data_IF_820636925830
#
_entry.id   IF_820636925830
#
_cell.length_a   1.000
_cell.length_b   1.000
_cell.length_c   1.000
_cell.angle_alpha   90.00
_cell.angle_beta   90.00
_cell.angle_gamma   90.00
#
_symmetry.space_group_name_H-M   'P 1'
#
loop_
_entity.id
_entity.type
_entity.pdbx_description
1 polymer ?
#
# COMPACT_ATOMS: atom_id res chain seq x y z
N UNK A 1 -33.51 33.62 27.98
CA UNK A 1 -33.77 34.50 26.89
C UNK A 1 -32.38 34.99 26.24
N UNK A 2 -31.32 35.25 26.55
CA UNK A 2 -30.20 35.16 25.92
C UNK A 2 -29.59 34.11 24.70
N UNK A 3 -29.88 32.80 25.35
CA UNK A 3 -29.34 31.57 24.36
C UNK A 3 -30.10 31.57 23.11
N UNK A 4 -31.24 31.94 23.41
CA UNK A 4 -31.90 32.26 21.88
C UNK A 4 -31.43 33.30 20.68
N UNK A 5 -31.00 34.00 21.18
CA UNK A 5 -30.39 35.07 20.38
C UNK A 5 -28.85 34.59 20.02
N UNK A 6 -27.92 34.05 21.08
CA UNK A 6 -26.86 33.42 20.65
C UNK A 6 -26.92 32.07 19.39
N UNK A 7 -28.02 31.26 19.24
CA UNK A 7 -28.22 30.61 18.52
C UNK A 7 -28.85 31.06 17.28
N UNK A 8 -29.11 32.26 17.07
CA UNK A 8 -30.21 32.84 15.52
C UNK A 8 -28.92 33.35 15.49
N UNK A 9 -27.81 34.16 15.97
CA UNK A 9 -27.22 35.15 15.63
C UNK A 9 -25.87 34.07 14.76
N UNK A 10 -25.64 33.01 15.56
CA UNK A 10 -24.73 31.56 14.74
C UNK A 10 -25.27 30.72 13.74
N UNK A 11 -26.50 31.08 13.11
CA UNK A 11 -27.26 30.74 12.39
C UNK A 11 -26.91 31.67 11.35
N UNK A 12 -27.11 32.95 11.21
CA UNK A 12 -27.12 33.98 10.31
C UNK A 12 -25.14 34.47 10.16
N UNK A 13 -24.28 34.01 11.47
CA UNK A 13 -22.95 34.83 10.67
C UNK A 13 -22.67 33.52 10.28
N UNK A 14 -21.68 34.28 9.16
CA UNK A 14 -20.88 33.46 8.27
C UNK A 14 -19.20 33.02 8.30
N UNK A 15 -18.95 33.53 9.66
CA UNK A 15 -18.13 33.00 9.94
C UNK A 15 -18.55 31.44 10.74
N UNK A 16 -19.48 31.77 11.36
CA UNK A 16 -19.86 30.77 12.32
C UNK A 16 -20.15 29.31 11.29
N UNK A 17 -21.41 29.54 10.45
CA UNK A 17 -21.32 28.51 9.52
C UNK A 17 -20.57 28.38 8.74
N UNK A 18 -19.47 28.45 8.37
CA UNK A 18 -18.40 28.36 7.51
C UNK A 18 -17.60 27.21 9.05
N UNK A 19 -17.94 28.02 9.98
CA UNK A 19 -16.36 27.09 11.21
C UNK A 19 -17.60 26.07 11.53
N UNK A 20 -18.52 25.88 11.08
CA UNK A 20 -19.78 25.12 11.95
C UNK A 20 -19.44 23.57 11.19
N UNK A 21 -18.70 22.46 11.92
CA UNK A 21 -18.87 21.37 11.13
C UNK A 21 -19.94 20.46 11.13
N UNK A 22 -20.98 20.58 11.53
CA UNK A 22 -22.32 20.52 11.23
C UNK A 22 -23.37 20.76 9.93
N UNK A 23 -22.38 21.47 9.54
CA UNK A 23 -23.09 22.11 8.25
C UNK A 23 -22.74 21.42 6.88
N UNK A 24 -21.63 20.79 7.05
CA UNK A 24 -20.76 19.49 6.27
C UNK A 24 -21.95 18.37 6.03
N UNK A 25 -22.37 18.55 5.02
CA UNK A 25 -22.87 17.54 3.99
C UNK A 25 -22.92 16.21 4.42
N UNK A 26 -23.94 15.37 5.27
CA UNK A 26 -23.02 14.37 5.58
C UNK A 26 -22.47 13.23 4.79
N UNK A 27 -21.62 13.02 4.98
CA UNK A 27 -20.79 11.89 3.48
C UNK A 27 -21.96 10.85 3.31
N UNK A 28 -21.84 11.10 1.88
CA UNK A 28 -22.10 9.61 1.38
C UNK A 28 -22.19 7.97 2.01
N UNK A 29 -23.01 7.47 1.99
CA UNK A 29 -22.98 5.70 2.24
C UNK A 29 -21.54 5.55 1.84
N UNK A 30 -20.22 4.88 2.51
CA UNK A 30 -19.44 4.23 1.75
C UNK A 30 -19.89 3.41 0.97
N UNK A 31 -19.18 3.79 -0.52
CA UNK A 31 -19.36 2.55 -1.57
C UNK A 31 -18.99 1.26 -0.97
N UNK A 32 -19.40 0.36 -0.80
CA UNK A 32 -18.23 -1.02 -0.84
C UNK A 32 -17.78 -1.28 -2.06
N UNK A 33 -16.88 -1.59 -2.02
CA UNK A 33 -16.32 -2.11 -3.14
C UNK A 33 -16.45 -3.89 -2.80
N UNK A 34 -17.04 -4.09 -3.95
CA UNK A 34 -17.55 -5.72 -3.79
C UNK A 34 -16.73 -6.26 -4.33
N UNK A 35 -16.11 -7.32 -3.28
CA UNK A 35 -15.11 -8.15 -3.22
C UNK A 35 -15.22 -9.30 -5.06
N UNK A 36 -14.43 -8.79 -5.89
CA UNK A 36 -14.44 -9.50 -6.87
C UNK A 36 -14.62 -11.52 -7.14
N UNK A 37 -15.75 -11.43 -7.85
CA UNK A 37 -16.37 -12.92 -7.94
C UNK A 37 -15.12 -13.97 -8.85
N UNK A 38 -14.77 -13.20 -9.44
CA UNK A 38 -13.38 -13.50 -10.17
C UNK A 38 -11.86 -13.09 -10.06
N UNK A 39 -10.88 -13.93 -10.06
CA UNK A 39 -9.62 -13.28 -10.26
C UNK A 39 -9.74 -12.27 -11.65
N UNK A 40 -8.72 -11.58 -11.60
CA UNK A 40 -8.50 -10.13 -12.57
C UNK A 40 -9.87 -9.56 -13.16
N UNK A 41 -11.31 -9.74 -12.45
CA UNK A 41 -12.12 -8.61 -12.56
C UNK A 41 -12.14 -7.49 -12.14
N UNK A 42 -11.61 -7.24 -10.71
CA UNK A 42 -11.31 -6.06 -10.44
C UNK A 42 -10.38 -5.56 -9.74
N UNK A 43 -9.58 -6.56 -8.94
CA UNK A 43 -8.25 -6.53 -8.41
C UNK A 43 -6.97 -6.74 -9.16
N UNK A 44 -6.01 -6.23 -9.60
CA UNK A 44 -4.26 -6.42 -9.59
C UNK A 44 -3.61 -5.54 -8.67
N UNK A 45 -2.78 -6.02 -8.15
CA UNK A 45 -1.84 -5.34 -7.17
C UNK A 45 -0.63 -5.40 -7.69
N UNK A 46 0.06 -4.12 -7.80
CA UNK A 46 1.89 -4.16 -8.43
C UNK A 46 1.69 -2.83 -7.63
N UNK A 47 3.29 -2.56 -7.34
CA UNK A 47 3.80 -1.71 -6.67
C UNK A 47 5.20 -1.21 -8.27
N UNK A 48 4.95 0.31 -8.69
CA UNK A 48 5.50 0.47 -9.50
C UNK A 48 6.00 1.86 -9.44
N UNK A 49 7.50 1.90 -9.14
CA UNK A 49 8.67 3.22 -9.53
C UNK A 49 8.24 4.14 -10.11
N UNK A 50 7.82 5.49 -9.63
CA UNK A 50 7.87 6.25 -10.71
C UNK A 50 8.81 7.40 -9.98
N UNK A 51 9.47 8.61 -11.21
CA UNK A 51 10.11 9.94 -10.52
C UNK A 51 8.96 10.75 -10.79
N UNK A 52 9.41 11.55 -9.80
CA UNK A 52 8.75 13.12 -10.09
C UNK A 52 8.49 13.76 -11.60
N UNK A 53 9.66 13.16 -12.53
CA UNK A 53 9.80 13.95 -13.94
C UNK A 53 8.59 12.78 -14.89
N UNK A 54 8.74 11.92 -14.27
CA UNK A 54 7.97 10.57 -15.20
C UNK A 54 7.06 11.65 -15.84
N UNK A 55 6.47 11.47 -17.32
CA UNK A 55 5.79 12.02 -18.10
C UNK A 55 4.21 10.89 -18.14
N UNK A 56 3.40 11.42 -18.82
CA UNK A 56 2.15 10.48 -19.13
C UNK A 56 2.55 10.03 -20.34
N UNK A 57 3.46 9.60 -21.23
CA UNK A 57 3.90 8.46 -21.88
C UNK A 57 4.50 7.87 -21.70
N UNK A 58 5.41 8.35 -20.21
CA UNK A 58 6.25 7.66 -19.42
C UNK A 58 5.27 6.41 -18.65
N UNK A 59 4.43 7.23 -18.09
CA UNK A 59 3.39 6.42 -16.88
C UNK A 59 3.08 5.40 -17.48
N UNK A 60 2.68 5.43 -18.87
CA UNK A 60 1.86 4.71 -19.70
C UNK A 60 2.18 3.47 -20.11
N UNK A 61 3.59 3.75 -20.35
CA UNK A 61 4.66 2.50 -21.23
C UNK A 61 5.23 1.66 -19.65
N UNK A 62 4.94 2.32 -18.43
CA UNK A 62 5.40 1.93 -17.20
C UNK A 62 4.07 0.57 -17.05
N UNK A 63 2.80 0.96 -16.64
CA UNK A 63 1.49 0.13 -16.84
C UNK A 63 1.48 -0.85 -17.90
N UNK A 64 1.71 -0.15 -19.20
CA UNK A 64 1.23 -1.23 -19.87
C UNK A 64 2.23 -2.39 -20.14
N UNK A 65 3.62 -1.91 -19.93
CA UNK A 65 4.89 -3.35 -19.96
C UNK A 65 4.73 -4.37 -18.31
N UNK A 66 3.90 -3.32 -17.13
CA UNK A 66 4.15 -3.83 -15.74
C UNK A 66 2.91 -5.05 -15.64
N UNK A 67 1.49 -4.08 -15.68
CA UNK A 67 0.42 -4.79 -15.74
C UNK A 67 -0.43 -5.03 -16.57
N UNK A 68 -0.33 -4.08 -17.46
CA UNK A 68 -1.39 -4.68 -19.04
C UNK A 68 -0.82 -6.45 -19.76
N UNK A 69 0.86 -6.50 -19.85
CA UNK A 69 1.32 -7.98 -20.37
C UNK A 69 0.94 -9.13 -19.11
N UNK A 70 0.79 -8.63 -18.32
CA UNK A 70 0.00 -9.77 -17.05
C UNK A 70 -1.73 -10.16 -16.84
N UNK A 71 -2.23 -8.98 -16.85
CA UNK A 71 -3.77 -8.88 -16.61
C UNK A 71 -4.38 -8.89 -17.64
N UNK A 72 -4.27 -7.75 -18.79
CA UNK A 72 -4.72 -7.99 -19.54
C UNK A 72 -5.55 -6.76 -19.74
N UNK A 73 -6.38 -5.82 -20.84
CA UNK A 73 -6.85 -4.39 -20.64
C UNK A 73 -8.05 -4.59 -19.55
N UNK A 74 -7.53 -3.62 -18.70
CA UNK A 74 -8.32 -3.00 -17.49
C UNK A 74 -9.82 -2.66 -18.03
N UNK A 75 -11.72 -2.77 -17.08
CA UNK A 75 -12.50 -2.78 -17.49
C UNK A 75 -12.93 -0.98 -17.27
N UNK A 76 -11.51 -0.54 -16.02
CA UNK A 76 -12.29 0.77 -14.75
C UNK A 76 -11.03 0.95 -14.53
N UNK A 77 -10.29 2.52 -14.29
CA UNK A 77 -8.96 2.44 -13.76
C UNK A 77 -9.45 3.54 -12.89
N UNK A 78 -9.45 3.16 -11.96
CA UNK A 78 -9.54 4.31 -10.53
C UNK A 78 -8.48 5.01 -10.14
N UNK A 79 -8.18 6.29 -10.24
CA UNK A 79 -6.87 7.20 -9.73
C UNK A 79 -7.25 8.82 -9.39
N UNK A 80 -6.49 9.21 -8.74
CA UNK A 80 -6.13 10.43 -8.45
C UNK A 80 -6.08 11.23 -9.90
N UNK A 81 -6.42 12.64 -9.31
CA UNK A 81 -6.61 13.63 -10.33
C UNK A 81 -4.82 14.15 -10.73
N UNK A 82 -4.05 13.14 -11.03
CA UNK A 82 -2.50 13.96 -11.11
C UNK A 82 -2.62 13.95 -12.88
N UNK A 83 -2.02 15.08 -13.30
CA UNK A 83 -1.76 15.41 -14.58
C UNK A 83 -1.04 14.76 -15.35
N UNK A 84 -0.87 13.60 -15.06
CA UNK A 84 -0.65 12.17 -16.21
C UNK A 84 -1.69 11.50 -16.59
N UNK A 85 -2.49 11.50 -15.62
CA UNK A 85 -3.64 10.84 -15.82
C UNK A 85 -4.72 11.52 -16.18
N UNK A 86 -4.55 12.67 -15.97
CA UNK A 86 -5.50 13.66 -16.44
C UNK A 86 -5.13 13.93 -18.58
N UNK A 87 -4.06 13.64 -18.84
CA UNK A 87 -3.73 14.10 -19.93
C UNK A 87 -4.48 13.78 -21.16
N UNK A 88 -4.22 14.54 -22.56
CA UNK A 88 -4.88 14.63 -23.72
C UNK A 88 -4.47 12.77 -23.96
N UNK A 89 -3.27 12.30 -23.79
CA UNK A 89 -2.29 11.08 -24.32
C UNK A 89 -3.50 10.06 -23.52
N UNK A 90 -3.66 9.92 -22.08
CA UNK A 90 -4.63 9.14 -21.34
C UNK A 90 -5.75 9.33 -21.99
N UNK A 91 -6.91 10.03 -21.45
CA UNK A 91 -7.93 10.12 -22.51
C UNK A 91 -8.44 9.69 -23.70
N UNK A 92 -7.50 9.85 -24.64
CA UNK A 92 -7.24 8.95 -25.76
C UNK A 92 -7.01 7.79 -25.72
N UNK A 93 -6.17 7.00 -25.15
CA UNK A 93 -5.82 5.71 -24.52
C UNK A 93 -7.31 5.28 -24.53
N UNK A 94 -7.86 5.95 -23.11
CA UNK A 94 -9.36 5.14 -22.35
C UNK A 94 -10.21 5.07 -23.63
N UNK A 95 -10.19 6.49 -24.30
CA UNK A 95 -11.55 6.18 -25.61
C UNK A 95 -11.39 5.14 -26.80
N UNK A 96 -9.74 4.64 -27.19
CA UNK A 96 -9.42 3.72 -27.62
C UNK A 96 -9.63 2.73 -27.65
N UNK A 97 -9.12 1.75 -26.05
CA UNK A 97 -9.71 0.60 -25.66
C UNK A 97 -10.57 0.45 -24.87
N UNK A 98 -11.30 1.52 -24.84
CA UNK A 98 -13.01 1.24 -23.92
C UNK A 98 -13.12 1.23 -22.60
N UNK A 99 -11.97 1.10 -21.90
CA UNK A 99 -12.10 1.46 -20.32
C UNK A 99 -12.69 2.49 -19.77
N UNK A 100 -13.31 2.98 -19.15
CA UNK A 100 -13.84 3.85 -18.30
C UNK A 100 -12.60 4.39 -17.64
N UNK A 101 -12.27 5.58 -17.31
CA UNK A 101 -11.58 6.64 -16.23
C UNK A 101 -12.21 7.04 -15.59
N UNK A 102 -12.35 6.72 -14.09
CA UNK A 102 -13.06 7.10 -12.99
C UNK A 102 -12.17 7.85 -11.81
N UNK A 103 -12.19 8.95 -12.22
CA UNK A 103 -11.34 10.21 -10.95
C UNK A 103 -12.45 9.93 -9.64
N UNK A 104 -10.88 9.76 -8.98
CA UNK A 104 -11.49 10.07 -7.53
C UNK A 104 -11.73 11.52 -7.68
N UNK A 105 -12.90 12.02 -6.63
CA UNK A 105 -13.51 13.51 -6.12
C UNK A 105 -12.09 14.35 -5.57
N UNK A 106 -11.95 15.49 -6.17
CA UNK A 106 -10.63 16.16 -5.23
C UNK A 106 -11.28 16.76 -3.73
N UNK A 107 -10.43 15.78 -2.85
CA UNK A 107 -10.59 16.35 -0.99
C UNK A 107 -11.80 15.01 -0.59
N UNK A 108 -12.08 14.53 -1.35
CA UNK A 108 -12.79 13.26 -0.69
C UNK A 108 -12.67 11.68 -0.57
N UNK A 109 -11.72 11.98 0.26
CA UNK A 109 -10.44 10.19 0.82
C UNK A 109 -11.41 9.16 0.93
N UNK A 110 -12.87 9.03 0.91
CA UNK A 110 -13.93 8.09 1.00
C UNK A 110 -13.23 6.35 -0.11
N UNK A 111 -13.23 6.30 -1.45
CA UNK A 111 -12.96 5.64 -2.63
C UNK A 111 -11.83 5.31 -2.27
N UNK A 112 -10.84 6.40 -1.81
CA UNK A 112 -9.36 5.94 -1.73
C UNK A 112 -8.32 4.93 -0.65
N UNK A 113 -9.09 5.26 0.23
CA UNK A 113 -8.93 4.71 1.73
C UNK A 113 -8.25 3.02 1.32
N UNK A 114 -8.81 2.31 0.51
CA UNK A 114 -7.68 1.22 0.52
C UNK A 114 -6.70 0.89 -0.17
N UNK A 115 -6.19 2.36 -1.30
CA UNK A 115 -5.23 2.84 -1.48
C UNK A 115 -4.06 3.45 -0.60
N UNK A 116 -4.74 4.03 0.02
CA UNK A 116 -4.22 4.56 1.37
C UNK A 116 -3.44 4.05 2.22
N UNK A 117 -4.24 2.84 2.36
CA UNK A 117 -3.64 2.30 3.45
C UNK A 117 -2.95 1.16 3.08
N UNK A 118 -3.18 0.60 1.88
CA UNK A 118 -2.18 -0.30 1.16
C UNK A 118 -0.48 0.58 1.00
N UNK A 119 -0.73 2.24 0.43
CA UNK A 119 0.55 2.89 0.37
C UNK A 119 0.85 2.82 1.35
N UNK A 120 0.13 3.13 2.76
CA UNK A 120 0.91 3.24 3.97
C UNK A 120 1.77 1.85 4.26
N UNK A 121 1.04 0.55 4.32
CA UNK A 121 1.51 -0.64 4.76
C UNK A 121 2.88 -0.60 3.70
N UNK A 122 3.05 -0.32 2.08
CA UNK A 122 4.24 -0.45 1.49
C UNK A 122 5.07 0.67 2.33
N UNK A 123 5.02 1.82 2.64
CA UNK A 123 5.96 2.92 3.31
C UNK A 123 6.52 2.10 4.38
N UNK A 124 6.19 1.23 5.88
CA UNK A 124 6.22 0.79 6.77
C UNK A 124 7.21 -0.36 6.49
N UNK A 125 6.93 -1.12 5.18
CA UNK A 125 7.97 -2.30 4.72
C UNK A 125 8.75 -1.54 4.39
N UNK A 126 8.88 -0.47 3.16
CA UNK A 126 10.30 -0.09 3.02
C UNK A 126 11.01 0.50 3.71
N UNK A 127 10.02 1.14 5.19
CA UNK A 127 11.40 1.83 6.37
C UNK A 127 11.73 0.28 7.03
N UNK A 128 11.31 -0.47 7.39
CA UNK A 128 11.65 -1.33 7.97
C UNK A 128 12.85 -2.24 6.75
N UNK A 129 12.54 -2.71 5.81
CA UNK A 129 13.75 -3.56 4.96
C UNK A 129 14.72 -2.65 4.36
N UNK A 130 14.34 -0.60 4.40
CA UNK A 130 15.26 -0.17 3.24
C UNK A 130 16.98 0.13 4.87
N UNK A 131 16.91 -0.45 5.77
CA UNK A 131 17.95 -0.39 6.49
C UNK A 131 18.78 -1.70 6.14
N UNK A 132 18.80 -2.46 6.04
CA UNK A 132 19.06 -3.78 5.86
C UNK A 132 20.16 -3.99 4.12
N UNK A 133 19.67 -2.65 3.06
CA UNK A 133 20.27 -2.47 1.87
C UNK A 133 21.34 -1.12 2.10
N UNK A 134 21.26 -0.66 3.20
CA UNK A 134 22.41 0.62 3.16
C UNK A 134 23.51 0.66 2.74
N UNK A 135 24.00 0.63 1.45
CA UNK A 135 25.38 1.43 1.23
C UNK A 135 25.78 2.47 1.85
N UNK A 136 26.78 2.24 2.54
CA UNK A 136 27.62 3.47 2.33
C UNK A 136 28.09 4.12 1.15
N UNK A 137 27.67 5.03 0.31
CA UNK A 137 28.89 5.82 -0.80
C UNK A 137 29.43 6.90 -0.27
N UNK A 138 30.62 7.09 0.12
CA UNK A 138 31.43 7.51 0.83
C UNK A 138 31.46 9.15 0.26
N UNK A 139 30.92 9.96 -0.58
CA UNK A 139 30.29 11.70 -0.79
C UNK A 139 29.40 11.67 -1.05
N UNK A 140 28.18 10.66 -0.44
CA UNK A 140 26.44 10.90 -0.52
C UNK A 140 26.16 10.65 0.78
N UNK A 141 26.70 9.87 1.63
CA UNK A 141 26.10 9.28 3.26
C UNK A 141 25.39 7.96 2.79
N UNK A 142 24.27 7.39 3.08
CA UNK A 142 23.32 6.33 3.36
C UNK A 142 22.54 6.72 1.92
N UNK A 143 23.09 6.39 0.90
CA UNK A 143 22.08 6.10 -0.10
C UNK A 143 21.56 5.21 -0.56
N UNK A 144 20.04 5.01 -0.51
CA UNK A 144 19.13 3.69 -0.65
C UNK A 144 18.53 3.67 -1.95
N UNK A 145 18.67 2.75 -2.41
CA UNK A 145 18.30 2.22 -3.93
C UNK A 145 16.82 1.05 -3.40
N UNK A 146 15.96 1.83 -2.30
CA UNK A 146 14.67 1.31 -2.12
C UNK A 146 13.63 1.22 -3.50
N UNK A 147 13.90 1.53 -4.47
CA UNK A 147 13.28 1.23 -5.89
C UNK A 147 13.37 -0.60 -6.18
N UNK A 148 15.10 -0.55 -5.92
CA UNK A 148 15.44 -2.25 -6.08
C UNK A 148 14.75 -3.28 -5.26
N UNK A 149 13.98 -3.14 -3.93
CA UNK A 149 13.70 -3.66 -2.75
C UNK A 149 11.87 -3.86 -3.52
N UNK A 150 11.40 -2.91 -3.89
CA UNK A 150 10.20 -3.36 -4.65
C UNK A 150 9.36 -4.26 -5.10
N UNK A 151 10.16 -5.09 -5.82
CA UNK A 151 9.84 -6.22 -6.16
C UNK A 151 9.68 -7.56 -5.26
N UNK A 152 10.86 -7.21 -4.45
CA UNK A 152 10.49 -8.25 -2.74
C UNK A 152 9.66 -8.29 -2.07
N UNK A 153 9.53 -7.02 -1.78
CA UNK A 153 8.39 -6.29 -0.60
C UNK A 153 6.92 -6.69 -1.17
N UNK A 154 6.88 -6.93 -2.80
CA UNK A 154 5.96 -6.83 -3.17
C UNK A 154 5.51 -8.26 -2.87
N UNK A 155 6.65 -9.57 -3.72
CA UNK A 155 6.76 -10.64 -3.48
C UNK A 155 6.06 -11.00 -2.08
N UNK A 156 7.04 -10.49 -1.04
CA UNK A 156 6.70 -10.76 0.63
C UNK A 156 4.91 -10.09 1.25
N UNK A 157 4.53 -9.48 0.47
CA UNK A 157 3.19 -8.83 0.93
C UNK A 157 2.47 -9.79 0.35
N UNK A 158 2.55 -10.21 -1.01
CA UNK A 158 1.64 -11.06 -1.87
C UNK A 158 1.27 -12.53 -1.11
N UNK A 159 2.39 -13.08 -0.62
CA UNK A 159 2.56 -13.95 -0.12
C UNK A 159 2.32 -13.98 1.26
N UNK A 160 2.24 -13.05 1.84
CA UNK A 160 1.61 -12.82 3.27
C UNK A 160 0.01 -12.65 3.51
N UNK A 161 -0.37 -13.78 4.75
CA UNK A 161 -1.99 -13.69 4.83
C UNK A 161 -1.88 -12.15 5.36
N UNK A 162 -3.69 -11.73 4.71
CA UNK A 162 -3.92 -10.30 5.23
C UNK A 162 -5.05 -10.75 6.35
N UNK A 163 -5.22 -9.74 7.36
CA UNK A 163 -5.74 -10.11 8.62
C UNK A 163 -6.87 -9.55 8.22
N UNK A 164 -7.68 -8.37 7.16
CA UNK A 164 -8.55 -8.42 6.39
C UNK A 164 -9.35 -9.50 6.15
N UNK A 165 -8.90 -10.45 5.02
CA UNK A 165 -9.23 -11.47 4.28
C UNK A 165 -8.98 -13.13 4.93
N UNK A 166 -8.24 -12.52 5.86
CA UNK A 166 -7.63 -13.84 6.21
C UNK A 166 -7.19 -14.75 4.74
N UNK A 167 -6.68 -14.84 4.19
CA UNK A 167 -6.11 -15.17 2.81
C UNK A 167 -4.91 -14.35 2.42
N UNK A 168 -4.41 -15.58 1.52
CA UNK A 168 -2.91 -14.52 1.06
C UNK A 168 -3.10 -13.83 -0.63
N UNK A 169 -2.87 -12.73 -0.50
CA UNK A 169 -3.35 -11.93 -1.96
C UNK A 169 -2.94 -12.75 -3.45
N UNK A 170 -1.51 -13.29 -3.13
CA UNK A 170 -1.66 -14.18 -4.55
C UNK A 170 -2.48 -15.29 -4.48
N UNK A 171 -3.30 -16.00 -3.93
CA UNK A 171 -4.29 -17.05 -3.61
C UNK A 171 -5.31 -16.54 -4.47
N UNK A 172 -5.70 -15.55 -4.28
CA UNK A 172 -7.01 -14.85 -4.30
C UNK A 172 -6.80 -14.34 -5.78
N UNK A 173 -6.00 -13.69 -6.11
CA UNK A 173 -5.43 -12.89 -7.49
C UNK A 173 -5.15 -13.68 -8.50
N UNK A 174 -4.21 -14.83 -8.28
CA UNK A 174 -4.02 -16.04 -8.88
C UNK A 174 -4.07 -17.18 -9.07
N UNK A 175 -4.69 -18.07 -7.72
CA UNK A 175 -5.05 -19.06 -7.90
C UNK A 175 -4.22 -19.78 -6.93
N UNK A 176 -3.08 -19.18 -6.94
CA UNK A 176 -1.68 -20.30 -5.86
C UNK A 176 -0.69 -20.00 -5.01
N UNK A 177 -0.14 -20.31 -4.36
CA UNK A 177 0.73 -19.64 -3.54
C UNK A 177 2.39 -19.69 -4.18
N UNK A 178 2.81 -18.08 -3.99
CA UNK A 178 4.26 -18.46 -4.25
C UNK A 178 5.10 -19.48 -3.52
N UNK A 179 6.13 -20.12 -3.92
CA UNK A 179 7.23 -20.91 -2.74
C UNK A 179 8.26 -20.04 -2.34
N UNK A 180 8.06 -19.53 -1.05
CA UNK A 180 9.00 -18.88 -0.70
C UNK A 180 10.93 -19.33 -0.83
N UNK A 181 11.65 -18.45 -0.78
CA UNK A 181 13.20 -19.05 -0.77
C UNK A 181 13.22 -19.97 0.22
N UNK A 182 12.78 -19.41 1.41
CA UNK A 182 13.37 -20.79 2.48
C UNK A 182 12.62 -22.57 2.30
N UNK A 183 11.39 -22.33 1.58
CA UNK A 183 10.77 -23.82 1.15
C UNK A 183 11.75 -24.68 0.52
N UNK A 184 12.31 -23.77 -0.02
CA UNK A 184 12.69 -24.79 -1.05
C UNK A 184 14.64 -24.87 -0.98
N UNK A 185 14.51 -23.99 -0.24
CA UNK A 185 16.18 -24.30 0.19
C UNK A 185 16.78 -25.65 0.52
N UNK A 186 17.91 -26.11 -0.19
CA UNK A 186 18.58 -27.67 -0.65
C UNK A 186 19.54 -27.42 0.68
N UNK A 187 19.42 -28.39 1.55
CA UNK A 187 20.34 -28.42 2.54
C UNK A 187 21.47 -29.38 2.44
N UNK A 188 21.54 -30.28 1.19
CA UNK A 188 22.66 -30.87 0.99
C UNK A 188 22.98 -30.94 -0.17
N UNK A 189 23.42 -29.90 -0.37
CA UNK A 189 24.56 -28.56 -1.32
C UNK A 189 25.99 -29.39 -0.84
N UNK A 190 27.06 -29.87 -1.86
CA UNK A 190 28.10 -30.34 -1.63
C UNK A 190 29.15 -29.12 -1.94
N UNK A 191 28.94 -28.44 -2.87
CA UNK A 191 29.60 -26.71 -3.15
C UNK A 191 28.66 -25.86 -3.67
N UNK A 192 28.69 -25.00 -3.12
CA UNK A 192 27.97 -23.41 -2.66
C UNK A 192 29.09 -22.35 -3.37
N UNK A 193 28.78 -21.53 -4.09
CA UNK A 193 29.33 -20.33 -5.13
C UNK A 193 29.23 -19.48 -3.42
N UNK A 194 30.68 -18.81 -3.43
CA UNK A 194 30.83 -18.47 -2.32
C UNK A 194 29.68 -17.08 -1.84
N UNK A 195 29.74 -16.90 -3.30
CA UNK A 195 28.52 -15.11 -3.22
C UNK A 195 26.98 -15.75 -2.41
N UNK A 196 26.59 -17.06 -3.17
CA UNK A 196 25.40 -17.59 -2.43
C UNK A 196 25.27 -18.18 -0.91
N UNK A 197 26.79 -18.27 -0.56
CA UNK A 197 26.88 -18.96 0.42
C UNK A 197 26.90 -18.04 1.49
N UNK A 198 27.55 -16.49 1.08
CA UNK A 198 26.96 -15.18 1.65
C UNK A 198 25.50 -14.58 1.87
N UNK A 199 24.86 -14.75 0.21
CA UNK A 199 23.44 -14.53 0.45
C UNK A 199 22.46 -15.21 1.48
N UNK A 200 23.07 -16.44 1.42
CA UNK A 200 22.68 -17.59 2.42
C UNK A 200 22.60 -17.28 4.00
N UNK A 201 23.64 -16.42 4.17
CA UNK A 201 23.99 -15.90 5.36
C UNK A 201 23.11 -14.55 5.68
N UNK A 202 23.23 -13.73 5.04
CA UNK A 202 22.12 -12.53 5.01
C UNK A 202 20.85 -12.86 5.28
N UNK A 203 20.58 -13.85 4.35
CA UNK A 203 19.23 -13.83 4.61
C UNK A 203 18.62 -14.45 6.15
N UNK A 204 19.75 -15.63 6.53
CA UNK A 204 19.38 -15.91 7.87
C UNK A 204 19.74 -15.44 9.11
N UNK A 205 20.68 -14.30 8.78
CA UNK A 205 20.28 -13.13 9.96
C UNK A 205 19.71 -12.19 9.99
N UNK A 206 19.31 -11.61 8.83
CA UNK A 206 17.57 -11.33 9.10
C UNK A 206 16.58 -11.75 9.31
N UNK A 207 16.24 -12.92 8.46
CA UNK A 207 15.34 -13.67 9.42
C UNK A 207 15.21 -13.74 11.26
N UNK A 208 16.36 -13.72 11.50
CA UNK A 208 16.57 -14.50 13.18
C UNK A 208 16.51 -12.95 13.52
N UNK A 209 16.89 -11.83 13.08
CA UNK A 209 15.95 -10.29 13.71
C UNK A 209 14.94 -10.14 13.36
N UNK A 210 14.21 -10.46 12.52
CA UNK A 210 12.82 -9.71 11.94
C UNK A 210 11.97 -11.02 13.05
N UNK A 211 12.69 -11.93 13.95
CA UNK A 211 11.88 -13.25 14.51
C UNK A 211 11.79 -12.44 16.10
N UNK A 212 12.98 -11.69 16.35
CA UNK A 212 13.65 -10.83 17.40
C UNK A 212 12.42 -9.65 17.78
N UNK A 213 12.60 -9.01 16.51
CA UNK A 213 11.21 -7.89 16.47
C UNK A 213 10.56 -8.08 16.67
N UNK A 214 9.91 -9.33 15.89
CA UNK A 214 8.25 -9.67 16.35
C UNK A 214 7.92 -10.57 18.11
N UNK A 215 9.30 -10.71 18.67
CA UNK A 215 8.95 -11.25 19.73
C UNK A 215 8.45 -9.87 20.70
N UNK A 216 9.57 -9.02 20.55
CA UNK A 216 9.90 -7.72 21.39
C UNK A 216 8.96 -6.48 21.18
N UNK A 217 8.17 -7.11 19.69
CA UNK A 217 6.92 -5.94 19.60
C UNK A 217 5.55 -6.75 20.11
N UNK A 218 5.68 -8.14 20.53
CA UNK A 218 4.42 -8.93 20.69
C UNK A 218 4.29 -8.65 22.48
N UNK A 219 5.87 -8.84 23.11
CA UNK A 219 6.17 -8.45 24.63
C UNK A 219 5.40 -7.47 24.90
N UNK A 220 5.96 -5.67 23.72
CA UNK A 220 5.70 -4.61 24.07
C UNK A 220 4.58 -4.28 24.51
N UNK A 221 3.47 -5.25 23.57
CA UNK A 221 2.31 -5.11 23.75
C UNK A 221 1.28 -5.70 23.93
N UNK A 222 1.87 -6.68 24.84
CA UNK A 222 1.14 -7.25 26.25
C UNK A 222 1.78 -6.66 27.49
N UNK A 223 2.95 -6.18 27.50
CA UNK A 223 3.04 -5.61 28.76
C UNK A 223 1.87 -3.78 28.93
N UNK A 224 2.07 -3.66 27.27
CA UNK A 224 1.13 -1.82 27.40
C UNK A 224 -0.28 -2.55 27.96
N UNK A 225 -0.89 -3.51 27.42
CA UNK A 225 -2.39 -4.02 27.72
C UNK A 225 -2.57 -4.39 28.78
N UNK A 226 -1.47 -5.08 29.71
CA UNK A 226 -2.05 -5.55 31.00
C UNK A 226 -1.60 -3.99 31.85
N UNK A 227 -0.59 -3.26 31.54
CA UNK A 227 -1.01 -1.94 32.19
C UNK A 227 -1.97 -1.19 32.26
N UNK A 228 -2.62 -1.11 30.84
CA UNK A 228 -4.15 -0.20 30.57
C UNK A 228 -5.33 -1.51 31.16
N UNK A 229 -5.28 -2.65 31.05
CA UNK A 229 -6.39 -3.61 32.30
C UNK A 229 -5.72 -4.51 33.73
N UNK A 230 -5.00 -3.56 33.78
CA UNK A 230 -4.56 -4.32 35.19
C UNK A 230 -5.76 -3.75 36.11
N UNK A 231 -6.77 -4.82 36.32
CA UNK A 231 -8.38 -4.24 37.28
C UNK A 231 -7.71 -3.64 38.47
N UNK A 232 -8.45 -2.51 38.64
CA UNK A 232 -8.08 -1.55 40.05
C UNK A 232 -8.20 -2.83 41.05
N UNK A 233 -7.54 -2.82 41.72
CA UNK A 233 -7.55 -3.75 42.99
C UNK A 233 -9.13 -2.62 43.96
N UNK A 234 -10.37 -3.57 44.37
CA UNK A 234 -10.86 -3.22 44.52
C UNK A 234 -10.68 -3.69 46.30
#
# INVERSE_FOLDING_TARGET
>A
MWQKYVAEYCKTCDRCQKADKSTGKRLGNIIKIQEPSRSWKIVHMNWLPCHKDDTAVDTALVICNRVVSWTGIFTNIISYRDPKFTSALWTNLYQLFGPKLSFSTAYHPQPDGLADRMIQTLEDMVRRFCPYRLEFKDCDGFTHDWCTLLPEIEFAYKASIHASSNQIPAILEKGWNHKLPQDSLRKDLVEIHPTASSIKGILDKTRNHAMRCMEDSFAYSKDKWDKSHANPDF
#
